data_IF_256013908806
#
_entry.id   IF_256013908806
#
_cell.length_a   1.000
_cell.length_b   1.000
_cell.length_c   1.000
_cell.angle_alpha   90.00
_cell.angle_beta   90.00
_cell.angle_gamma   90.00
#
_symmetry.space_group_name_H-M   'P 1'
#
loop_
_entity.id
_entity.type
_entity.pdbx_description
1 polymer ?
#
# COMPACT_ATOMS: atom_id res chain seq x y z
N UNK A 1 13.23 11.54 -28.22
CA UNK A 1 12.44 12.72 -27.05
C UNK A 1 11.82 11.51 -26.55
N UNK A 2 10.67 10.76 -27.15
CA UNK A 2 10.01 10.07 -26.42
C UNK A 2 10.51 8.87 -25.69
N UNK A 3 11.17 8.25 -26.04
CA UNK A 3 12.07 6.68 -25.61
C UNK A 3 12.90 7.62 -24.37
N UNK A 4 13.60 8.59 -24.75
CA UNK A 4 14.41 9.23 -23.23
C UNK A 4 13.56 9.60 -22.05
N UNK A 5 11.81 10.34 -22.15
CA UNK A 5 10.91 9.97 -21.02
C UNK A 5 10.40 8.82 -20.76
N UNK A 6 9.95 8.26 -21.46
CA UNK A 6 9.69 6.68 -20.93
C UNK A 6 11.22 6.03 -20.03
N UNK A 7 12.34 6.13 -20.18
CA UNK A 7 13.57 5.63 -19.53
C UNK A 7 13.55 6.58 -18.42
N UNK A 8 13.12 7.45 -18.38
CA UNK A 8 12.77 8.61 -16.93
C UNK A 8 12.01 8.45 -16.04
N UNK A 9 10.72 7.84 -16.82
CA UNK A 9 9.67 7.18 -15.69
C UNK A 9 9.91 6.31 -14.85
N UNK A 10 10.46 5.09 -16.45
CA UNK A 10 11.31 3.75 -15.60
C UNK A 10 12.47 4.39 -14.01
N UNK A 11 13.34 5.08 -14.21
CA UNK A 11 13.98 5.60 -13.39
C UNK A 11 13.48 5.92 -11.84
N UNK A 12 12.48 6.84 -12.05
CA UNK A 12 11.70 7.26 -10.99
C UNK A 12 10.72 6.81 -10.13
N UNK A 13 10.07 5.27 -11.09
CA UNK A 13 9.48 4.26 -10.54
C UNK A 13 10.65 3.00 -9.81
N UNK A 14 11.76 3.15 -10.18
CA UNK A 14 12.61 2.59 -9.34
C UNK A 14 12.99 3.13 -8.21
N UNK A 15 13.58 4.74 -8.51
CA UNK A 15 13.82 5.77 -7.50
C UNK A 15 12.43 5.72 -5.98
N UNK A 16 11.27 5.89 -6.28
CA UNK A 16 10.02 6.33 -5.81
C UNK A 16 9.59 4.62 -4.79
N UNK A 17 10.65 3.46 -5.18
CA UNK A 17 10.34 2.23 -4.82
C UNK A 17 10.93 2.33 -3.45
N UNK A 18 12.40 2.69 -3.34
CA UNK A 18 13.21 2.77 -2.13
C UNK A 18 12.99 3.34 -0.87
N UNK A 19 11.93 4.55 -1.23
CA UNK A 19 10.93 5.39 -0.29
C UNK A 19 9.77 5.50 -0.20
N UNK A 20 9.10 4.41 -1.25
CA UNK A 20 7.33 4.61 -1.19
C UNK A 20 6.94 3.45 -0.65
N UNK A 21 5.68 3.45 0.29
CA UNK A 21 4.74 2.03 0.14
C UNK A 21 3.52 2.51 0.02
N UNK A 22 2.79 1.57 -0.65
CA UNK A 22 0.82 1.89 -0.79
C UNK A 22 0.29 0.98 0.31
N UNK A 23 -0.18 1.57 1.09
CA UNK A 23 -1.29 1.52 2.23
C UNK A 23 -2.89 1.06 1.20
N UNK A 24 -3.00 0.10 1.13
CA UNK A 24 -5.30 -0.36 0.89
C UNK A 24 -5.42 -0.08 2.09
N UNK A 25 -6.54 0.92 2.14
CA UNK A 25 -7.37 1.03 3.77
C UNK A 25 -8.77 0.36 2.97
N UNK A 26 -9.66 -0.19 3.40
CA UNK A 26 -10.75 -0.51 3.42
C UNK A 26 -11.44 0.38 3.97
N UNK A 27 -12.97 0.50 3.24
CA UNK A 27 -13.70 1.73 3.47
C UNK A 27 -14.74 1.13 4.35
N UNK A 28 -14.44 0.05 5.11
CA UNK A 28 -14.83 -0.66 6.34
C UNK A 28 -15.32 0.15 7.39
N UNK A 29 -16.53 0.49 7.79
CA UNK A 29 -16.82 1.08 9.08
C UNK A 29 -15.90 1.06 10.63
N UNK A 30 -15.43 0.08 10.26
CA UNK A 30 -14.67 -0.30 11.61
C UNK A 30 -13.12 -0.05 11.36
N UNK A 31 -12.77 0.13 9.71
CA UNK A 31 -11.16 0.53 9.45
C UNK A 31 -10.54 1.45 9.56
N UNK A 32 -9.50 1.55 9.72
CA UNK A 32 -8.42 2.76 10.02
C UNK A 32 -8.71 4.07 9.10
N UNK A 33 -9.19 3.43 7.66
CA UNK A 33 -9.71 4.54 7.13
C UNK A 33 -10.82 6.18 7.77
N UNK A 34 -11.90 5.46 8.47
CA UNK A 34 -12.70 6.24 8.78
C UNK A 34 -12.42 6.96 10.75
N UNK A 35 -11.08 6.36 10.76
CA UNK A 35 -10.11 6.57 12.10
C UNK A 35 -9.49 7.75 11.67
N UNK A 36 -9.32 7.75 10.15
CA UNK A 36 -7.70 8.60 9.61
C UNK A 36 -8.47 9.87 9.23
N UNK A 37 -10.34 9.99 8.94
CA UNK A 37 -11.04 11.17 8.60
C UNK A 37 -11.53 11.94 9.49
N UNK A 38 -11.85 11.14 10.70
CA UNK A 38 -11.83 11.75 12.33
C UNK A 38 -11.03 12.57 12.70
N UNK A 39 -10.00 12.13 12.56
CA UNK A 39 -8.38 12.28 13.02
C UNK A 39 -8.10 13.82 12.56
N UNK A 40 -8.27 13.90 10.96
CA UNK A 40 -8.20 14.70 10.27
C UNK A 40 -8.92 16.03 10.30
N UNK A 41 -10.01 15.55 10.76
CA UNK A 41 -10.78 16.91 11.29
C UNK A 41 -10.89 17.31 12.49
N UNK A 42 -10.16 16.42 13.53
CA UNK A 42 -9.90 16.88 14.85
C UNK A 42 -8.75 17.68 14.99
N UNK A 43 -7.48 17.17 14.11
CA UNK A 43 -6.74 18.24 13.84
C UNK A 43 -6.47 19.47 13.77
N UNK A 44 -7.72 19.67 12.31
CA UNK A 44 -7.84 20.73 11.77
C UNK A 44 -8.41 21.76 12.72
N UNK A 45 -9.42 21.32 13.61
CA UNK A 45 -9.98 22.58 14.44
C UNK A 45 -9.03 22.57 15.79
N UNK A 46 -7.97 21.50 15.58
CA UNK A 46 -6.90 22.18 17.03
C UNK A 46 -5.73 23.14 16.16
N UNK A 47 -5.65 23.13 14.64
CA UNK A 47 -5.02 24.18 14.49
C UNK A 47 -5.62 25.62 14.64
N UNK A 48 -6.95 25.25 14.28
CA UNK A 48 -7.92 26.84 14.20
C UNK A 48 -7.75 27.68 15.79
N UNK A 49 -7.50 26.98 16.76
CA UNK A 49 -7.52 27.38 17.98
C UNK A 49 -5.92 27.18 18.66
N UNK A 50 -4.94 26.56 18.32
CA UNK A 50 -3.52 26.47 18.83
C UNK A 50 -2.98 27.67 17.66
N UNK A 51 -1.54 28.42 18.26
CA UNK A 51 -0.59 29.11 18.12
C UNK A 51 -0.01 27.74 16.58
N UNK A 52 0.58 27.91 15.39
CA UNK A 52 0.46 26.77 14.79
C UNK A 52 1.94 26.74 14.49
N UNK A 53 2.82 27.29 15.47
CA UNK A 53 4.41 26.41 15.71
C UNK A 53 4.45 25.13 16.72
N UNK A 54 3.41 24.89 16.79
CA UNK A 54 3.22 23.74 18.02
C UNK A 54 2.92 22.57 17.51
N UNK A 55 2.24 22.67 16.90
CA UNK A 55 1.68 21.25 16.01
C UNK A 55 2.23 20.64 14.95
N UNK A 56 2.31 19.29 15.20
CA UNK A 56 2.68 18.37 14.51
C UNK A 56 2.26 18.51 13.14
N UNK A 57 2.81 18.19 11.86
CA UNK A 57 2.31 18.31 10.45
C UNK A 57 1.24 17.10 10.26
N UNK A 58 0.08 17.18 9.50
CA UNK A 58 -0.99 16.22 9.28
C UNK A 58 -0.63 14.83 8.96
N UNK A 59 0.41 15.06 8.15
CA UNK A 59 1.07 13.95 7.65
C UNK A 59 1.47 12.58 8.80
N UNK A 60 1.97 13.60 9.96
CA UNK A 60 3.04 13.03 10.84
C UNK A 60 1.58 12.31 11.84
N UNK A 61 0.93 13.03 12.55
CA UNK A 61 -0.41 12.55 13.15
C UNK A 61 -0.90 11.66 12.46
N UNK A 62 -1.47 11.42 11.31
CA UNK A 62 -2.24 10.75 10.44
C UNK A 62 -1.48 8.91 10.43
N UNK A 63 -0.14 8.79 10.40
CA UNK A 63 0.73 8.29 10.39
C UNK A 63 1.29 7.64 11.78
N UNK A 64 1.30 8.49 12.94
CA UNK A 64 1.14 7.93 14.33
C UNK A 64 0.33 7.57 14.53
N UNK A 65 -1.20 8.13 14.54
CA UNK A 65 -2.58 7.63 14.70
C UNK A 65 -2.68 6.03 14.61
N UNK A 66 -2.34 5.90 12.98
CA UNK A 66 -2.52 4.48 12.34
C UNK A 66 -1.76 3.61 12.98
N UNK A 67 -0.80 3.74 13.46
CA UNK A 67 0.54 2.69 14.47
C UNK A 67 -0.09 2.53 15.70
N UNK A 68 -0.76 3.65 16.39
CA UNK A 68 -1.58 3.48 17.23
C UNK A 68 -2.59 2.67 17.49
N UNK A 69 -3.21 3.15 16.32
CA UNK A 69 -4.95 2.07 16.29
C UNK A 69 -4.18 0.39 15.99
N UNK A 70 -3.19 0.26 15.25
CA UNK A 70 -2.76 -1.10 14.86
C UNK A 70 -2.07 -2.02 15.97
N UNK A 71 -1.19 -1.05 16.76
CA UNK A 71 -0.67 -1.42 17.99
C UNK A 71 -2.46 -2.06 18.79
N UNK A 72 -3.49 -1.06 19.30
CA UNK A 72 -4.39 -1.35 20.41
C UNK A 72 -4.90 -2.59 19.37
N UNK A 73 -5.14 -2.47 18.18
CA UNK A 73 -6.00 -3.73 17.44
C UNK A 73 -5.37 -5.28 17.99
N UNK A 74 -3.99 -4.75 17.63
CA UNK A 74 -3.42 -6.05 17.52
C UNK A 74 -3.36 -6.70 19.08
N UNK A 75 -3.06 -5.84 20.19
CA UNK A 75 -2.85 -5.93 21.55
C UNK A 75 -4.53 -7.06 21.98
N UNK A 76 -5.47 -5.78 21.72
CA UNK A 76 -7.28 -6.91 22.08
C UNK A 76 -6.76 -7.99 21.43
N UNK A 77 -6.45 -8.29 20.12
CA UNK A 77 -6.45 -9.57 19.29
C UNK A 77 -5.75 -11.01 20.20
N UNK A 78 -4.81 -10.66 20.55
CA UNK A 78 -3.30 -11.17 21.03
C UNK A 78 -3.72 -11.42 23.06
N UNK A 79 -4.59 -10.50 23.62
CA UNK A 79 -5.20 -10.54 24.91
C UNK A 79 -6.35 -11.51 24.80
N UNK A 80 -7.41 -11.46 23.49
CA UNK A 80 -8.79 -11.81 23.87
C UNK A 80 -8.39 -13.48 23.73
N UNK A 81 -9.53 -14.11 24.83
CA UNK A 81 -9.34 -15.48 24.67
C UNK A 81 -9.59 -16.11 23.38
N UNK A 82 -9.06 -17.48 23.93
CA UNK A 82 -9.80 -18.25 22.93
C UNK A 82 -10.98 -18.46 22.41
N UNK A 83 -12.02 -18.43 23.21
CA UNK A 83 -13.72 -18.49 23.19
C UNK A 83 -14.00 -17.02 22.78
N UNK A 84 -13.33 -15.84 22.49
CA UNK A 84 -13.93 -14.80 22.40
C UNK A 84 -14.24 -14.91 20.89
N UNK A 85 -15.22 -13.92 20.30
CA UNK A 85 -15.43 -14.48 18.67
C UNK A 85 -14.45 -13.26 18.12
N UNK A 86 -13.80 -12.34 18.71
CA UNK A 86 -12.66 -11.29 17.89
C UNK A 86 -11.37 -12.45 17.91
N UNK A 87 -11.01 -13.53 18.81
CA UNK A 87 -9.80 -14.52 18.56
C UNK A 87 -10.58 -15.36 17.18
N UNK A 88 -11.20 -15.95 17.65
CA UNK A 88 -11.87 -17.07 16.26
C UNK A 88 -12.19 -16.41 15.13
N UNK A 89 -12.70 -15.30 15.17
CA UNK A 89 -12.59 -14.63 13.82
C UNK A 89 -11.61 -14.29 12.95
N UNK A 90 -10.68 -13.39 14.18
CA UNK A 90 -8.44 -13.26 13.59
C UNK A 90 -8.61 -14.49 12.85
N UNK A 91 -8.49 -15.91 13.71
CA UNK A 91 -8.08 -16.99 13.40
C UNK A 91 -8.59 -17.47 11.85
N UNK A 92 -10.17 -17.26 11.35
CA UNK A 92 -10.38 -17.47 10.69
C UNK A 92 -10.18 -16.67 9.20
N UNK A 93 -9.79 -15.46 9.50
CA UNK A 93 -9.18 -14.75 8.68
C UNK A 93 -7.75 -14.38 8.31
N UNK A 94 -7.16 -15.46 9.14
CA UNK A 94 -5.63 -15.81 9.15
C UNK A 94 -4.67 -14.80 9.40
N UNK A 95 -5.43 -13.80 10.48
CA UNK A 95 -4.76 -12.58 11.14
C UNK A 95 -3.73 -12.93 11.70
N UNK A 96 -4.02 -14.33 12.45
CA UNK A 96 -3.07 -14.52 13.77
C UNK A 96 -3.59 -16.34 13.65
N UNK A 97 -1.99 -17.03 14.12
CA UNK A 97 -1.90 -18.60 14.09
C UNK A 97 -2.59 -18.84 15.56
N UNK A 98 -2.58 -19.69 15.77
CA UNK A 98 -2.89 -20.19 16.64
C UNK A 98 -1.58 -20.28 18.46
N UNK A 99 -0.57 -20.05 17.74
CA UNK A 99 0.48 -19.96 18.39
C UNK A 99 0.57 -17.92 19.08
N UNK A 100 -0.38 -17.43 18.19
CA UNK A 100 -0.48 -16.24 18.63
C UNK A 100 0.25 -15.41 17.50
N UNK A 101 0.71 -15.46 16.85
CA UNK A 101 1.92 -15.03 15.80
C UNK A 101 1.24 -14.56 14.40
N UNK A 102 1.66 -13.55 14.37
CA UNK A 102 1.10 -13.07 12.57
C UNK A 102 1.69 -13.50 11.43
N UNK A 103 1.01 -14.31 10.62
CA UNK A 103 1.81 -14.71 9.62
C UNK A 103 2.04 -13.71 8.29
N UNK A 104 2.98 -14.17 7.25
CA UNK A 104 2.50 -13.21 5.84
C UNK A 104 1.65 -13.75 5.41
N UNK A 105 1.07 -13.05 4.30
CA UNK A 105 -0.55 -13.42 2.93
C UNK A 105 0.71 -13.53 1.55
N UNK A 106 0.11 -14.06 0.77
CA UNK A 106 1.12 -14.29 -0.65
C UNK A 106 -0.69 -14.29 -1.53
N UNK A 107 -0.79 -13.38 -2.81
CA UNK A 107 -1.76 -13.69 -3.58
C UNK A 107 -1.51 -15.24 -4.29
N UNK A 108 -2.43 -15.52 -4.06
CA UNK A 108 -2.28 -17.06 -4.97
C UNK A 108 -2.99 -16.69 -6.18
N UNK A 109 -2.71 -16.69 -7.46
CA UNK A 109 -2.87 -16.43 -9.12
C UNK A 109 -4.08 -17.44 -9.18
N UNK A 110 -3.78 -18.71 -8.41
CA UNK A 110 -4.92 -19.84 -9.32
C UNK A 110 -6.41 -20.03 -8.29
N UNK A 111 -5.68 -19.39 -7.20
CA UNK A 111 -7.27 -19.48 -6.15
C UNK A 111 -7.81 -18.31 -5.85
N UNK A 112 -7.50 -17.49 -6.71
CA UNK A 112 -7.53 -15.88 -6.50
C UNK A 112 -7.84 -15.75 -5.24
N UNK A 113 -6.70 -16.30 -4.21
CA UNK A 113 -7.26 -15.63 -2.68
C UNK A 113 -5.75 -15.58 -2.10
N UNK A 114 -6.08 -14.72 -0.80
CA UNK A 114 -5.01 -14.32 -0.24
C UNK A 114 -4.46 -15.88 0.97
N UNK A 115 -3.11 -16.42 0.51
CA UNK A 115 -3.11 -17.84 1.12
C UNK A 115 -1.83 -17.25 2.49
N UNK A 116 -1.71 -17.93 3.28
CA UNK A 116 -0.58 -17.96 4.59
C UNK A 116 0.54 -18.09 3.83
N UNK A 117 1.71 -17.03 4.03
CA UNK A 117 3.29 -17.42 3.01
C UNK A 117 3.72 -18.59 3.75
N UNK A 118 4.52 -19.49 3.14
CA UNK A 118 5.51 -19.95 3.87
C UNK A 118 7.06 -19.35 4.93
N UNK A 119 6.68 -17.97 5.03
CA UNK A 119 7.43 -17.12 5.51
C UNK A 119 7.56 -17.44 7.08
N UNK A 120 8.44 -17.26 8.15
CA UNK A 120 8.42 -17.30 8.93
C UNK A 120 7.43 -16.60 9.97
N UNK A 121 6.58 -16.50 10.39
CA UNK A 121 5.39 -15.70 11.08
C UNK A 121 6.51 -14.67 12.54
N UNK A 122 5.80 -13.62 12.81
CA UNK A 122 6.07 -12.22 13.61
C UNK A 122 5.91 -13.12 14.91
N UNK A 123 6.27 -13.22 15.79
CA UNK A 123 5.73 -13.47 17.24
C UNK A 123 5.43 -12.10 17.96
N UNK A 124 3.91 -12.36 18.96
CA UNK A 124 3.23 -11.06 19.33
C UNK A 124 4.03 -10.31 19.48
N UNK A 125 5.53 -10.68 20.73
CA UNK A 125 6.28 -9.95 21.37
C UNK A 125 7.16 -8.84 20.32
N UNK A 126 7.88 -9.65 19.48
CA UNK A 126 8.52 -9.07 18.26
C UNK A 126 7.64 -8.36 17.46
N UNK A 127 6.62 -8.13 16.96
CA UNK A 127 5.27 -7.03 16.48
C UNK A 127 5.44 -6.17 16.96
N UNK A 128 4.98 -6.09 18.53
CA UNK A 128 4.88 -4.99 19.74
C UNK A 128 6.13 -4.09 19.93
N UNK A 129 7.23 -4.40 19.82
CA UNK A 129 8.44 -3.70 19.69
C UNK A 129 8.92 -3.10 18.64
N UNK A 130 8.71 -3.98 17.42
CA UNK A 130 8.46 -3.04 15.73
C UNK A 130 7.31 -2.29 15.83
N UNK A 131 6.20 -2.26 16.40
CA UNK A 131 5.41 -0.98 16.68
C UNK A 131 5.45 -0.01 17.26
N UNK A 132 6.46 -0.13 18.57
CA UNK A 132 6.77 0.91 19.65
C UNK A 132 7.83 1.34 18.96
N UNK A 133 9.06 0.73 18.21
CA UNK A 133 10.31 1.40 17.39
C UNK A 133 9.43 2.23 16.53
N UNK A 134 9.06 1.92 15.60
CA UNK A 134 8.25 2.40 14.06
C UNK A 134 7.83 3.63 15.03
N UNK A 135 6.19 3.64 15.85
CA UNK A 135 5.71 5.30 16.57
C UNK A 135 7.31 6.29 16.93
N UNK A 136 8.59 5.73 17.59
CA UNK A 136 9.66 6.28 18.23
C UNK A 136 9.87 7.40 17.12
N UNK A 137 10.30 6.39 15.79
CA UNK A 137 10.97 6.90 14.58
C UNK A 137 10.15 7.91 14.19
N UNK A 138 8.72 7.72 14.32
CA UNK A 138 7.73 8.59 13.63
C UNK A 138 7.64 10.30 14.30
N UNK A 139 7.67 9.99 15.29
CA UNK A 139 7.89 11.38 16.46
C UNK A 139 8.69 12.33 15.85
N UNK A 140 9.94 12.06 14.59
CA UNK A 140 10.59 13.18 13.77
C UNK A 140 9.64 13.67 12.81
N UNK A 141 8.88 15.09 13.12
CA UNK A 141 8.65 16.13 11.71
C UNK A 141 9.33 15.51 10.21
N UNK A 142 10.28 14.98 10.16
CA UNK A 142 10.94 15.16 8.69
C UNK A 142 10.63 14.08 8.40
N UNK A 143 10.69 13.01 8.75
CA UNK A 143 10.41 11.46 8.91
C UNK A 143 9.09 10.97 7.71
N UNK A 144 8.11 11.61 8.16
CA UNK A 144 6.92 11.23 7.14
C UNK A 144 6.97 12.74 6.02
N UNK A 145 7.64 12.02 4.74
CA UNK A 145 7.18 13.28 3.84
C UNK A 145 6.48 13.51 3.36
N UNK A 146 5.44 12.12 2.84
CA UNK A 146 3.83 12.14 2.17
C UNK A 146 2.95 11.33 2.81
N UNK A 147 1.76 11.78 3.30
CA UNK A 147 0.57 10.35 3.59
C UNK A 147 -0.66 10.80 3.11
N UNK A 148 -1.04 10.70 2.05
CA UNK A 148 -2.10 10.96 1.03
C UNK A 148 -2.83 9.75 0.32
N UNK A 149 -4.19 9.78 0.36
CA UNK A 149 -4.85 9.13 -0.69
C UNK A 149 -4.58 9.12 -2.29
N UNK A 150 -4.52 8.48 -3.19
CA UNK A 150 -4.17 8.53 -4.26
C UNK A 150 -5.12 8.97 -5.13
N UNK A 151 -6.61 8.51 -4.44
CA UNK A 151 -8.06 8.78 -4.79
C UNK A 151 -8.59 9.57 -3.82
N UNK A 152 -9.71 10.47 -4.10
CA UNK A 152 -10.75 10.77 -3.31
C UNK A 152 -11.77 9.97 -2.37
N UNK A 153 -11.59 9.47 -1.27
CA UNK A 153 -12.45 8.26 -0.73
C UNK A 153 -14.21 8.86 -1.01
N UNK A 154 -14.82 8.03 -1.52
CA UNK A 154 -16.38 8.89 -2.34
C UNK A 154 -17.04 7.72 -0.91
N UNK A 155 -18.19 8.23 -0.56
CA UNK A 155 -19.29 7.56 0.47
C UNK A 155 -19.53 5.79 -0.08
N UNK A 156 -19.74 5.52 -1.47
CA UNK A 156 -19.92 4.72 -2.15
C UNK A 156 -18.45 3.40 -2.59
N UNK A 157 -17.38 3.85 -1.94
CA UNK A 157 -16.60 2.92 -1.91
C UNK A 157 -16.88 1.55 -1.74
N UNK A 158 -16.50 0.38 -2.68
CA UNK A 158 -16.16 -0.40 -2.12
C UNK A 158 -15.26 -1.45 -2.21
N UNK A 159 -14.68 -0.38 -2.87
CA UNK A 159 -12.58 -0.80 -2.65
C UNK A 159 -12.17 -0.46 -1.95
N UNK A 160 -10.79 -1.47 -1.72
CA UNK A 160 -9.96 -0.44 -1.07
C UNK A 160 -9.13 1.03 -1.25
N UNK A 161 -8.97 1.93 -0.56
CA UNK A 161 -8.23 2.93 -1.21
C UNK A 161 -6.90 3.12 -1.22
N UNK A 162 -5.99 3.17 -1.96
CA UNK A 162 -4.74 3.56 -2.38
C UNK A 162 -4.05 4.93 -1.45
N UNK A 163 -3.39 4.55 -0.54
CA UNK A 163 -2.84 6.17 0.05
C UNK A 163 -1.38 5.59 0.06
N UNK A 164 -0.72 6.43 -0.01
CA UNK A 164 0.33 6.99 -0.46
C UNK A 164 1.57 7.22 1.34
N UNK A 165 2.17 6.27 1.09
CA UNK A 165 3.09 6.38 2.57
C UNK A 165 4.19 6.94 1.89
N UNK A 166 5.47 7.69 1.88
CA UNK A 166 6.57 8.04 1.66
C UNK A 166 7.55 8.66 2.72
N UNK A 167 8.27 7.65 3.20
CA UNK A 167 8.97 8.17 4.61
C UNK A 167 10.42 8.99 3.78
N UNK A 168 11.10 9.28 4.58
CA UNK A 168 12.58 9.89 4.64
C UNK A 168 13.88 8.63 4.81
N UNK A 169 14.97 8.90 3.85
CA UNK A 169 15.37 8.31 3.45
C UNK A 169 16.93 7.89 4.58
N UNK A 170 16.29 9.35 5.58
CA UNK A 170 17.78 9.11 6.55
C UNK A 170 17.72 8.30 7.70
N UNK A 171 16.96 7.56 8.11
CA UNK A 171 16.44 6.16 8.66
C UNK A 171 16.63 5.06 7.88
N UNK A 172 17.72 4.68 7.46
CA UNK A 172 17.41 2.86 6.86
C UNK A 172 16.39 2.13 7.07
N UNK A 173 16.39 2.16 8.99
CA UNK A 173 15.99 1.48 9.91
C UNK A 173 14.61 1.28 9.87
N UNK A 174 13.78 2.63 9.73
CA UNK A 174 12.48 2.44 9.36
C UNK A 174 12.15 1.88 8.10
N UNK A 175 12.69 1.98 7.08
CA UNK A 175 12.43 1.96 5.89
C UNK A 175 12.64 -0.15 6.10
N UNK A 176 13.52 -0.23 6.80
CA UNK A 176 14.10 -1.63 6.81
C UNK A 176 12.45 -2.52 7.42
N UNK A 177 11.73 -1.88 8.71
CA UNK A 177 10.95 -2.43 9.71
C UNK A 177 9.50 -2.31 8.43
N UNK A 178 9.28 -1.04 7.90
CA UNK A 178 8.11 -1.12 7.30
C UNK A 178 8.42 -1.92 5.69
N UNK A 179 9.49 -2.40 5.20
CA UNK A 179 9.53 -3.44 4.25
C UNK A 179 9.80 -4.70 4.95
N UNK A 180 10.15 -5.22 6.14
CA UNK A 180 9.82 -6.05 6.53
C UNK A 180 8.30 -6.62 6.79
N UNK A 181 7.52 -5.79 7.41
CA UNK A 181 6.19 -5.41 7.50
C UNK A 181 4.97 -5.59 6.34
N UNK A 182 5.70 -5.67 5.27
CA UNK A 182 4.89 -5.82 4.20
C UNK A 182 4.24 -7.17 3.99
N UNK A 183 2.89 -6.92 3.41
CA UNK A 183 2.60 -8.23 3.20
C UNK A 183 1.98 -9.46 4.74
N UNK A 184 2.70 -8.66 5.88
CA UNK A 184 2.28 -8.90 7.08
C UNK A 184 0.69 -8.99 7.44
N UNK A 185 -0.03 -9.94 8.36
CA UNK A 185 -1.32 -10.13 8.64
C UNK A 185 -1.32 -8.84 9.74
N UNK A 186 -0.95 -8.13 10.53
CA UNK A 186 -0.61 -6.99 11.32
C UNK A 186 -1.65 -6.14 10.75
N UNK A 187 -1.16 -5.88 9.66
CA UNK A 187 -2.47 -4.92 8.48
C UNK A 187 -3.79 -4.95 8.35
N UNK A 188 -4.05 -6.26 8.60
CA UNK A 188 -5.41 -6.51 8.80
C UNK A 188 -5.98 -6.09 10.16
N UNK A 189 -5.65 -6.14 10.85
CA UNK A 189 -6.23 -5.31 12.42
C UNK A 189 -6.71 -4.28 12.11
N UNK A 190 -6.28 -3.33 11.48
CA UNK A 190 -6.76 -2.01 11.03
C UNK A 190 -7.64 -1.55 9.33
N UNK A 191 -7.82 -3.39 9.02
CA UNK A 191 -8.69 -3.48 7.29
C UNK A 191 -7.67 -2.52 6.54
N UNK A 192 -6.16 -3.10 6.60
CA UNK A 192 -5.56 -2.41 5.69
C UNK A 192 -4.44 -3.69 5.35
N UNK A 193 -4.17 -3.40 3.93
CA UNK A 193 -2.87 -4.24 3.42
C UNK A 193 -1.76 -2.98 2.77
N UNK A 194 -0.55 -3.55 3.16
CA UNK A 194 0.59 -2.69 2.87
C UNK A 194 1.57 -3.28 1.29
N UNK A 195 1.74 -2.89 0.74
CA UNK A 195 2.79 -3.79 -0.01
C UNK A 195 3.90 -1.95 -0.85
N UNK A 196 5.03 -2.61 -0.98
CA UNK A 196 5.79 -1.34 -2.00
C UNK A 196 5.57 -0.99 -2.94
N UNK A 197 5.55 0.14 -3.33
CA UNK A 197 5.37 0.64 -4.90
C UNK A 197 6.14 0.11 -5.62
N UNK A 198 4.94 -0.41 -6.70
CA UNK A 198 5.05 -1.07 -7.97
C UNK A 198 5.77 -0.55 -8.90
N UNK A 199 6.56 -1.36 -9.86
CA UNK A 199 7.61 -0.47 -11.41
C UNK A 199 6.47 -0.38 -12.15
N UNK A 200 5.38 -0.12 -12.27
CA UNK A 200 4.32 -0.07 -13.18
C UNK A 200 4.33 1.50 -14.10
N UNK A 201 4.47 1.53 -15.08
CA UNK A 201 4.91 2.38 -15.83
C UNK A 201 3.78 3.32 -15.55
N UNK A 202 4.28 4.87 -15.51
CA UNK A 202 2.60 5.72 -15.72
C UNK A 202 1.89 5.51 -16.87
N UNK A 203 0.10 5.70 -16.63
CA UNK A 203 -0.66 5.48 -17.74
C UNK A 203 -0.08 6.21 -19.18
N UNK A 204 0.47 7.88 -18.71
CA UNK A 204 0.93 8.54 -19.65
C UNK A 204 1.73 7.76 -20.16
N UNK A 205 2.94 7.51 -19.96
CA UNK A 205 4.28 6.52 -20.34
C UNK A 205 3.77 5.62 -21.22
N UNK A 206 2.79 4.63 -20.77
CA UNK A 206 2.29 3.48 -21.51
C UNK A 206 1.62 3.84 -22.13
N UNK A 207 1.07 4.72 -22.58
CA UNK A 207 0.30 6.14 -23.63
C UNK A 207 1.11 6.18 -24.81
N UNK A 208 2.58 7.37 -24.49
CA UNK A 208 3.60 7.50 -25.37
C UNK A 208 4.01 6.02 -25.88
N UNK A 209 4.54 4.98 -24.97
CA UNK A 209 5.02 4.14 -25.40
C UNK A 209 4.24 3.16 -26.75
N UNK A 210 2.87 3.11 -26.43
CA UNK A 210 2.18 2.84 -27.60
C UNK A 210 1.91 4.12 -29.01
N UNK A 211 2.04 5.41 -28.95
CA UNK A 211 2.29 5.81 -29.90
C UNK A 211 3.20 5.65 -30.65
N UNK A 212 4.45 6.02 -29.87
CA UNK A 212 5.87 5.37 -30.60
C UNK A 212 6.11 3.41 -31.48
N UNK A 213 5.58 3.00 -30.47
CA UNK A 213 5.53 1.64 -31.04
C UNK A 213 4.71 1.36 -32.67
N UNK A 214 3.48 2.31 -32.58
CA UNK A 214 2.75 2.37 -34.19
C UNK A 214 3.35 3.27 -35.21
N UNK A 215 4.27 4.07 -34.68
CA UNK A 215 5.14 4.42 -35.54
C UNK A 215 6.08 3.70 -36.69
N UNK A 216 6.55 3.00 -35.86
CA UNK A 216 7.47 1.71 -36.77
C UNK A 216 6.82 1.01 -38.09
N UNK A 217 5.33 0.91 -37.82
CA UNK A 217 4.61 0.01 -38.15
C UNK A 217 4.29 -0.11 -39.63
N UNK A 218 4.57 1.39 -40.88
CA UNK A 218 3.72 1.82 -41.74
C UNK A 218 5.15 1.87 -42.98
N UNK A 219 5.57 0.69 -42.69
CA UNK A 219 6.20 0.25 -44.45
C UNK A 219 5.40 -0.04 -45.28
N UNK A 220 5.08 0.99 -46.14
CA UNK A 220 4.53 0.25 -47.44
C UNK A 220 4.97 -0.44 -48.20
N UNK A 221 4.77 -1.79 -47.94
CA UNK A 221 5.41 -3.08 -49.04
C UNK A 221 4.13 -2.90 -50.59
N UNK A 222 5.49 -2.11 -51.48
CA UNK A 222 4.40 -2.26 -52.81
C UNK A 222 3.56 -3.61 -53.50
N UNK A 223 2.70 -3.91 -53.39
CA UNK A 223 1.59 -3.86 -54.82
C UNK A 223 2.43 -5.24 -55.02
N UNK A 224 1.70 -6.32 -54.87
CA UNK A 224 1.59 -6.99 -56.55
C UNK A 224 -0.19 -8.00 -56.27
N UNK A 225 -0.34 -7.57 -57.64
CA UNK A 225 -2.07 -7.72 -58.05
C UNK A 225 -2.37 -9.11 -58.50
N UNK A 226 -3.24 -9.14 -58.05
CA UNK A 226 -3.73 -10.64 -58.67
C UNK A 226 -4.00 -11.42 -59.60
N UNK A 227 -3.80 -12.79 -59.94
CA UNK A 227 -4.01 -13.28 -60.87
C UNK A 227 -5.52 -14.02 -60.79
N UNK A 228 -6.12 -14.04 -61.53
CA UNK A 228 -7.82 -15.21 -61.34
C UNK A 228 -7.38 -16.31 -62.05
N UNK A 229 -8.17 -17.49 -61.31
CA UNK A 229 -7.91 -18.52 -61.46
C UNK A 229 -8.16 -19.44 -62.64
N UNK A 230 -7.48 -20.76 -63.27
CA UNK A 230 -7.51 -21.32 -63.81
C UNK A 230 -9.15 -22.37 -63.99
N UNK A 231 -9.95 -22.35 -65.57
CA UNK A 231 -10.79 -23.33 -65.31
C UNK A 231 -10.51 -24.69 -65.30
N UNK A 232 -10.78 -25.67 -64.23
CA UNK A 232 -10.98 -27.14 -64.83
C UNK A 232 -11.61 -27.66 -65.65
N UNK A 233 -11.58 -28.14 -66.66
CA UNK A 233 -11.83 -29.28 -67.36
C UNK A 233 -11.02 -30.33 -67.44
#
# INVERSE_FOLDING_TARGET
MAHMLIRHDQELNSLRRTDQFILFLNPDPTGALHLLIQESAVWKTQMESQTQQQLQPLRQHLVLTLLKALQHNAGKIVESKDTEQLYQKSVKMGLILADRSFPFHRWDGQKQQLVIDKKQPVSSQKMFQHLTELQEMMLDKEMVVRFHALRTPTSHDTRAIPWRLQINMRSDRAYDLLFQLQHNSIWMAVGATMKQHTLTQSPLATTLQSMVGKSKGRGKGKTKTPTPPKQEA
#
